data_IF_713378955444
#
_entry.id   IF_713378955444
#
_cell.length_a   1.000
_cell.length_b   1.000
_cell.length_c   1.000
_cell.angle_alpha   90.00
_cell.angle_beta   90.00
_cell.angle_gamma   90.00
#
_symmetry.space_group_name_H-M   'P 1'
#
loop_
_entity.id
_entity.type
_entity.pdbx_description
1 polymer ?
#
# COMPACT_ATOMS: atom_id res chain seq x y z
N UNK A 1 8.97 -16.26 -0.59
CA UNK A 1 7.52 -16.06 -0.46
C UNK A 1 7.24 -15.98 -1.72
N UNK A 2 6.15 -16.92 -2.82
CA UNK A 2 6.35 -16.40 -3.48
C UNK A 2 5.62 -15.00 -4.17
N UNK A 3 5.16 -14.67 -5.04
CA UNK A 3 4.18 -13.14 -5.71
C UNK A 3 3.18 -13.36 -5.35
N UNK A 4 2.44 -12.91 -4.91
CA UNK A 4 0.78 -13.10 -4.64
C UNK A 4 0.12 -12.68 -6.37
N UNK A 5 1.08 -12.53 -6.88
CA UNK A 5 0.39 -12.12 -8.78
C UNK A 5 1.82 -12.68 -9.87
N UNK A 6 1.12 -13.22 -10.82
CA UNK A 6 1.94 -13.54 -11.74
C UNK A 6 2.64 -12.82 -12.44
N UNK A 7 2.00 -10.84 -12.59
CA UNK A 7 2.61 -9.80 -12.87
C UNK A 7 3.33 -8.99 -11.80
N UNK A 8 4.29 -8.58 -12.02
CA UNK A 8 5.32 -7.85 -11.30
C UNK A 8 5.76 -6.76 -11.95
N UNK A 9 5.87 -5.58 -11.12
CA UNK A 9 6.31 -4.10 -11.55
C UNK A 9 7.24 -3.44 -10.70
N UNK A 10 7.76 -2.81 -11.39
CA UNK A 10 8.17 -1.56 -10.53
C UNK A 10 7.00 -0.58 -9.58
N UNK A 11 7.85 0.08 -8.47
CA UNK A 11 7.06 0.70 -7.12
C UNK A 11 6.31 1.51 -8.11
N UNK A 12 5.00 2.25 -7.76
CA UNK A 12 4.51 3.64 -8.60
C UNK A 12 4.68 4.30 -8.07
N UNK A 13 5.24 4.50 -6.23
CA UNK A 13 5.30 5.66 -4.89
C UNK A 13 3.01 5.28 -4.89
N UNK A 14 2.68 4.55 -5.17
CA UNK A 14 1.25 5.34 -4.54
C UNK A 14 0.76 5.49 -3.82
N UNK A 15 1.82 5.04 -2.54
CA UNK A 15 1.31 5.12 -0.96
C UNK A 15 0.67 3.55 -0.45
N UNK A 16 -0.16 3.26 -1.42
CA UNK A 16 -1.67 2.05 -1.20
C UNK A 16 -0.55 0.98 -0.26
N UNK A 17 0.37 0.34 -0.54
CA UNK A 17 0.93 -0.54 0.68
C UNK A 17 0.98 -0.14 1.63
N UNK A 18 1.46 0.87 1.93
CA UNK A 18 1.95 1.79 3.40
C UNK A 18 0.48 2.12 3.93
N UNK A 19 -0.65 2.41 3.13
CA UNK A 19 -1.73 3.02 3.69
C UNK A 19 -2.97 2.39 3.86
N UNK A 20 -3.01 1.23 2.86
CA UNK A 20 -4.06 0.65 3.27
C UNK A 20 -4.03 -1.10 3.92
N UNK A 21 -2.89 -1.74 3.78
CA UNK A 21 -3.35 -3.26 4.84
C UNK A 21 -3.13 -3.17 5.97
N UNK A 22 -3.74 -4.08 6.90
CA UNK A 22 -3.26 -4.36 7.62
C UNK A 22 -1.88 -5.27 8.14
N UNK A 23 -1.28 -4.67 9.17
CA UNK A 23 -0.03 -5.45 9.03
C UNK A 23 0.40 -5.18 10.66
N UNK A 24 -0.42 -6.04 11.39
CA UNK A 24 -0.52 -6.77 12.98
C UNK A 24 0.91 -6.81 13.17
N UNK A 25 2.09 -6.98 12.52
CA UNK A 25 3.58 -7.05 13.36
C UNK A 25 4.38 -6.01 13.47
N UNK A 26 3.69 -4.60 12.71
CA UNK A 26 3.91 -3.02 12.99
C UNK A 26 2.60 -2.59 13.79
N UNK A 27 1.34 -3.40 14.38
CA UNK A 27 0.79 -2.63 14.86
C UNK A 27 0.00 -1.71 13.80
N UNK A 28 -0.05 -1.97 12.79
CA UNK A 28 -0.42 -1.01 11.49
C UNK A 28 -1.92 -1.33 11.31
N UNK A 29 -3.40 -0.22 11.96
CA UNK A 29 -4.36 -1.04 11.31
C UNK A 29 -4.76 -1.06 10.13
N UNK A 30 -6.11 -1.53 9.50
CA UNK A 30 -6.34 -1.37 7.96
C UNK A 30 -6.93 -0.06 7.77
N UNK A 31 -6.51 0.40 6.40
CA UNK A 31 -6.62 1.48 5.94
C UNK A 31 -6.17 2.56 6.50
N UNK A 32 -5.65 2.47 7.89
CA UNK A 32 -4.76 3.44 8.53
C UNK A 32 -3.13 3.69 7.85
N UNK A 33 -2.83 5.09 7.26
CA UNK A 33 -1.25 5.62 6.93
C UNK A 33 -0.56 5.06 8.04
N UNK A 34 0.55 4.39 7.32
CA UNK A 34 2.16 3.63 8.22
C UNK A 34 2.86 5.19 8.51
N UNK A 35 3.46 5.24 9.65
CA UNK A 35 4.21 6.35 10.58
C UNK A 35 5.70 6.59 9.41
N UNK A 36 5.70 5.34 8.50
CA UNK A 36 6.65 5.50 7.69
C UNK A 36 6.19 6.37 6.74
N UNK A 37 5.04 6.74 5.97
CA UNK A 37 4.37 7.43 5.10
C UNK A 37 5.21 8.66 4.63
N UNK A 38 6.00 8.72 3.79
CA UNK A 38 6.51 9.96 3.36
C UNK A 38 5.48 11.14 2.81
N UNK A 39 5.33 12.48 2.66
CA UNK A 39 4.79 13.75 2.10
C UNK A 39 4.14 12.89 1.13
N UNK A 40 3.00 13.58 1.02
CA UNK A 40 2.52 13.55 -0.63
C UNK A 40 3.26 14.90 -1.66
N UNK A 41 4.03 13.63 -2.47
CA UNK A 41 4.63 14.71 -3.54
C UNK A 41 3.89 15.21 -5.04
N UNK A 42 2.50 15.04 -4.73
CA UNK A 42 1.79 15.59 -6.08
C UNK A 42 1.29 14.62 -6.96
N UNK A 43 2.33 13.43 -6.87
CA UNK A 43 1.95 12.21 -7.62
C UNK A 43 1.93 11.34 -6.71
N UNK A 44 2.23 10.92 -5.41
CA UNK A 44 2.04 9.84 -4.33
C UNK A 44 3.06 9.93 -3.67
N UNK A 45 3.25 8.78 -2.67
CA UNK A 45 3.84 8.75 -1.33
C UNK A 45 4.74 7.99 -1.75
N UNK A 46 5.83 8.27 -1.25
CA UNK A 46 7.33 7.42 -0.91
C UNK A 46 7.11 6.86 0.97
N UNK A 47 7.66 6.03 0.45
CA UNK A 47 8.32 5.32 1.99
C UNK A 47 9.47 5.98 2.56
N UNK A 48 9.65 6.19 3.83
CA UNK A 48 10.40 7.01 4.75
C UNK A 48 11.45 5.84 4.64
N UNK A 49 11.87 4.84 5.27
CA UNK A 49 12.39 3.94 5.15
C UNK A 49 12.64 2.50 4.07
N UNK A 50 12.10 2.65 2.62
CA UNK A 50 11.75 1.95 1.70
C UNK A 50 13.57 0.77 1.49
N UNK A 51 14.57 1.44 1.95
CA UNK A 51 15.71 0.78 1.92
C UNK A 51 16.12 -0.23 3.09
N UNK A 52 15.23 0.31 4.26
CA UNK A 52 15.29 -0.70 5.56
C UNK A 52 13.69 -1.19 6.10
N UNK A 53 13.24 -1.54 5.14
CA UNK A 53 11.77 -2.23 5.23
C UNK A 53 12.02 -3.58 5.86
N UNK A 54 10.72 -3.53 6.72
CA UNK A 54 10.69 -4.56 7.32
C UNK A 54 10.27 -5.74 6.81
N UNK A 55 10.63 -7.14 6.79
CA UNK A 55 10.45 -8.63 5.73
C UNK A 55 9.02 -8.24 5.40
N UNK A 56 8.49 -7.81 6.23
CA UNK A 56 6.42 -8.03 6.36
C UNK A 56 6.17 -7.05 5.13
N UNK A 57 7.13 -5.70 4.80
CA UNK A 57 7.02 -5.00 4.12
C UNK A 57 7.72 -5.01 2.63
N UNK A 58 8.89 -5.85 2.99
CA UNK A 58 9.41 -6.45 1.72
C UNK A 58 9.09 -7.89 0.92
N UNK A 59 8.39 -8.60 1.99
CA UNK A 59 7.35 -9.80 1.43
C UNK A 59 6.22 -9.15 0.18
N UNK A 60 6.14 -7.72 0.54
CA UNK A 60 5.08 -6.95 -0.79
C UNK A 60 5.70 -6.68 -1.61
N UNK A 61 5.71 -7.39 -2.93
CA UNK A 61 6.05 -7.38 -4.64
C UNK A 61 4.75 -5.92 -5.07
N UNK A 62 5.09 -4.97 -5.41
CA UNK A 62 4.44 -4.24 -7.03
C UNK A 62 4.44 -5.13 -7.86
N UNK A 63 3.00 -5.06 -7.70
CA UNK A 63 2.11 -6.10 -9.19
C UNK A 63 0.91 -4.78 -9.64
N UNK A 64 0.01 -5.45 -10.50
CA UNK A 64 -0.79 -5.13 -11.56
C UNK A 64 -2.33 -4.26 -10.40
N UNK A 65 -2.22 -4.37 -8.97
CA UNK A 65 -2.37 -3.40 -8.05
C UNK A 65 -2.38 -2.36 -8.09
N UNK A 66 -0.77 -1.92 -7.92
CA UNK A 66 -0.22 -0.24 -7.83
C UNK A 66 -0.50 0.07 -9.42
N UNK A 67 -0.37 -0.49 -10.61
CA UNK A 67 -1.47 0.14 -11.95
C UNK A 67 -2.42 0.49 -11.33
N UNK A 68 -3.70 -0.42 -10.83
CA UNK A 68 -4.46 0.51 -10.89
C UNK A 68 -5.32 1.71 -9.41
N UNK A 69 -3.76 1.39 -8.56
CA UNK A 69 -4.65 2.82 -7.18
C UNK A 69 -3.62 3.72 -7.83
N UNK A 70 -2.47 3.69 -8.25
CA UNK A 70 -1.63 4.86 -8.60
C UNK A 70 -1.79 5.78 -8.92
N UNK A 71 -2.98 5.48 -10.47
CA UNK A 71 -3.46 6.95 -11.57
C UNK A 71 -4.97 7.70 -10.45
N UNK A 72 -5.13 7.22 -8.90
CA UNK A 72 -5.92 7.64 -8.23
C UNK A 72 -5.49 8.69 -7.64
N UNK A 73 -6.12 10.29 -7.42
CA UNK A 73 -5.71 11.50 -7.09
C UNK A 73 -5.53 12.03 -5.71
N UNK A 74 -5.94 11.01 -5.26
CA UNK A 74 -5.91 10.93 -3.26
C UNK A 74 -5.31 9.71 -2.65
N UNK A 75 -4.72 9.56 -1.43
CA UNK A 75 -3.89 8.71 -0.56
C UNK A 75 -5.52 7.93 -0.48
N UNK A 76 -6.47 8.88 0.18
CA UNK A 76 -7.69 7.95 0.32
C UNK A 76 -8.56 7.15 -0.56
N UNK A 77 -8.52 7.54 -1.92
CA UNK A 77 -9.15 7.18 -3.09
C UNK A 77 -8.27 5.80 -3.37
N UNK A 78 -6.91 5.83 -3.24
CA UNK A 78 -5.80 4.53 -3.45
C UNK A 78 -6.12 3.68 -2.62
N UNK A 79 -6.33 4.07 -0.88
CA UNK A 79 -6.20 2.96 0.08
C UNK A 79 -7.73 2.31 -0.26
N UNK A 80 -9.00 3.06 -0.25
CA UNK A 80 -10.17 2.43 -0.89
C UNK A 80 -10.32 1.68 -1.91
N UNK A 81 -9.86 2.12 -2.80
CA UNK A 81 -9.25 0.99 -4.35
C UNK A 81 -8.70 -0.38 -4.58
N UNK A 82 -7.69 -0.42 -3.18
CA UNK A 82 -7.11 -1.39 -2.83
C UNK A 82 -7.83 -2.05 -1.66
N UNK A 83 -8.80 -1.75 -0.96
CA UNK A 83 -9.31 -2.41 -0.36
C UNK A 83 -10.91 -2.92 -1.22
N UNK A 84 -11.08 -2.44 -1.86
CA UNK A 84 -12.32 -3.51 -2.37
C UNK A 84 -11.62 -4.29 -3.94
N UNK A 85 -10.10 -4.33 -4.04
CA UNK A 85 -9.74 -5.26 -4.73
C UNK A 85 -9.20 -6.27 -4.32
N UNK A 86 -9.22 -6.51 -2.73
CA UNK A 86 -9.42 -7.59 -1.71
C UNK A 86 -10.03 -7.88 -1.47
N UNK A 87 -11.92 -7.08 -1.43
CA UNK A 87 -12.67 -7.13 -0.78
C UNK A 87 -12.62 -6.75 0.70
N UNK A 88 -12.17 -5.73 0.99
CA UNK A 88 -11.77 -5.35 2.32
C UNK A 88 -12.64 -3.86 2.89
N UNK A 89 -13.47 -3.47 2.00
CA UNK A 89 -13.57 -2.45 2.48
C UNK A 89 -14.99 -2.16 3.56
N UNK A 90 -15.18 -3.32 4.17
CA UNK A 90 -16.51 -3.14 4.79
C UNK A 90 -15.37 -3.49 6.50
N UNK A 91 -14.31 -3.94 6.33
CA UNK A 91 -13.18 -4.39 7.66
C UNK A 91 -12.44 -2.59 8.07
N UNK A 92 -11.98 -1.58 7.25
CA UNK A 92 -11.87 -0.75 7.15
C UNK A 92 -12.43 0.66 8.47
N UNK A 93 -12.20 0.95 9.74
CA UNK A 93 -12.78 1.62 10.30
C UNK A 93 -13.89 1.14 11.43
N UNK A 94 -13.94 -0.39 11.67
CA UNK A 94 -14.47 -1.48 13.18
C UNK A 94 -14.17 -0.55 14.25
#
# INVERSE_FOLDING_TARGET
>A
MAPRSPVTRDCTACGACCAAPDIHALGKPLGVPCVNLGPDQGCGHLCAVYDTRPDVCRAYQPDWVCGEVAPLPTLGARVRRFLTIYGLQDEAGA
#
